data_IF_855466065521
#
_entry.id   IF_855466065521
#
_cell.length_a   1.000
_cell.length_b   1.000
_cell.length_c   1.000
_cell.angle_alpha   90.00
_cell.angle_beta   90.00
_cell.angle_gamma   90.00
#
_symmetry.space_group_name_H-M   'P 1'
#
loop_
_entity.id
_entity.type
_entity.pdbx_description
1 polymer ?
#
# COMPACT_ATOMS: atom_id res chain seq x y z
N UNK A 1 31.72 83.63 46.86
CA UNK A 1 32.10 82.87 46.10
C UNK A 1 32.28 81.04 46.71
N UNK A 2 31.58 81.18 47.56
CA UNK A 2 30.85 79.46 48.19
C UNK A 2 29.14 79.75 47.75
N UNK A 3 28.65 80.89 48.06
CA UNK A 3 27.19 80.36 47.53
C UNK A 3 26.71 80.17 46.41
N UNK A 4 27.71 80.65 45.26
CA UNK A 4 27.70 80.36 43.89
C UNK A 4 28.04 78.84 43.81
N UNK A 5 28.99 78.22 44.16
CA UNK A 5 28.98 76.66 43.84
C UNK A 5 28.37 75.83 44.90
N UNK A 6 27.64 76.54 45.30
CA UNK A 6 26.58 75.72 46.30
C UNK A 6 25.21 75.79 45.36
N UNK A 7 24.88 76.48 44.59
CA UNK A 7 23.86 76.66 43.60
C UNK A 7 24.18 75.58 42.49
N UNK A 8 25.50 75.86 41.83
CA UNK A 8 26.36 75.29 40.36
C UNK A 8 25.81 73.59 40.94
N UNK A 9 25.96 73.19 41.93
CA UNK A 9 25.83 71.72 42.73
C UNK A 9 24.60 71.33 42.49
N UNK A 10 23.97 71.97 43.09
CA UNK A 10 21.86 71.61 42.93
C UNK A 10 21.67 71.81 41.43
N UNK A 11 21.85 73.10 40.84
CA UNK A 11 21.37 72.15 39.16
C UNK A 11 22.20 71.60 38.58
N UNK A 12 23.37 70.93 39.06
CA UNK A 12 23.74 69.74 38.04
C UNK A 12 22.98 69.13 38.87
N UNK A 13 22.96 68.53 40.14
CA UNK A 13 22.31 67.56 40.54
C UNK A 13 20.97 67.19 40.39
N UNK A 14 20.07 68.12 40.47
CA UNK A 14 18.89 68.54 39.57
C UNK A 14 18.25 67.98 37.74
N UNK A 15 19.42 68.53 37.28
CA UNK A 15 19.73 67.93 35.89
C UNK A 15 19.84 66.89 35.52
N UNK A 16 20.90 66.54 36.41
CA UNK A 16 21.26 64.47 36.15
C UNK A 16 19.55 64.03 36.74
N UNK A 17 19.22 64.10 37.83
CA UNK A 17 18.43 64.06 38.08
C UNK A 17 17.26 63.55 37.24
N UNK A 18 16.69 64.71 36.61
CA UNK A 18 15.36 64.91 35.80
C UNK A 18 16.28 63.95 34.34
N UNK A 19 17.63 63.74 33.68
CA UNK A 19 17.82 63.29 32.93
C UNK A 19 17.67 62.15 33.11
N UNK A 20 18.01 61.61 33.61
CA UNK A 20 17.57 60.15 34.90
C UNK A 20 16.27 59.36 34.80
N UNK A 21 15.28 60.17 35.45
CA UNK A 21 14.24 59.91 35.23
C UNK A 21 13.19 60.22 33.81
N UNK A 22 13.38 61.17 33.27
CA UNK A 22 13.16 60.93 31.86
C UNK A 22 13.83 59.79 30.92
N UNK A 23 14.82 59.33 30.64
CA UNK A 23 15.57 58.54 30.34
C UNK A 23 14.71 57.09 31.02
N UNK A 24 14.63 56.90 31.89
CA UNK A 24 13.73 55.74 32.38
C UNK A 24 12.61 55.39 32.19
N UNK A 25 12.04 56.58 32.00
CA UNK A 25 10.36 56.77 31.53
C UNK A 25 10.02 56.19 30.03
N UNK A 26 11.25 56.88 29.22
CA UNK A 26 11.49 56.54 27.91
C UNK A 26 11.37 55.09 27.76
N UNK A 27 12.20 54.29 28.47
CA UNK A 27 12.92 52.77 28.37
C UNK A 27 11.45 52.09 29.22
N UNK A 28 10.79 52.25 29.86
CA UNK A 28 9.40 51.87 30.86
C UNK A 28 8.38 52.07 29.56
N UNK A 29 8.23 52.81 28.95
CA UNK A 29 7.05 53.32 28.20
C UNK A 29 7.31 52.43 26.50
N UNK A 30 8.87 52.02 26.07
CA UNK A 30 9.36 51.48 25.09
C UNK A 30 8.75 49.73 25.38
N UNK A 31 9.03 49.45 26.63
CA UNK A 31 8.65 48.21 26.96
C UNK A 31 7.31 47.90 27.14
N UNK A 32 6.34 48.92 27.60
CA UNK A 32 5.27 48.90 27.82
C UNK A 32 4.44 48.63 26.25
N UNK A 33 5.02 49.41 25.27
CA UNK A 33 4.61 49.27 24.04
C UNK A 33 4.81 47.58 23.07
N UNK A 34 6.34 47.26 23.48
CA UNK A 34 6.85 45.89 23.17
C UNK A 34 5.56 44.59 23.59
N UNK A 35 5.03 44.95 25.24
CA UNK A 35 4.35 43.85 26.22
C UNK A 35 3.05 44.26 24.83
N UNK A 36 2.43 45.51 24.47
CA UNK A 36 1.54 45.53 23.97
C UNK A 36 1.27 44.74 22.91
N UNK A 37 2.42 44.96 22.11
CA UNK A 37 2.55 44.11 20.60
C UNK A 37 2.82 42.63 20.99
N UNK A 38 3.56 41.97 21.49
CA UNK A 38 3.58 40.52 22.10
C UNK A 38 2.32 40.32 22.13
N UNK A 39 1.40 40.45 23.41
CA UNK A 39 0.21 40.40 23.56
C UNK A 39 -0.64 40.07 22.31
N UNK A 40 -1.06 41.16 21.38
CA UNK A 40 -1.43 41.28 20.35
C UNK A 40 -1.46 40.52 19.49
N UNK A 41 0.73 40.31 19.20
CA UNK A 41 0.54 38.59 18.56
C UNK A 41 0.39 37.68 19.36
N UNK A 42 -0.03 37.23 20.25
CA UNK A 42 -0.47 36.33 21.46
C UNK A 42 -2.16 35.91 21.26
N UNK A 43 -2.72 36.84 21.02
CA UNK A 43 -4.08 36.73 20.28
C UNK A 43 -4.47 36.77 19.14
N UNK A 44 -3.89 37.43 18.37
CA UNK A 44 -3.56 36.99 16.97
C UNK A 44 -3.32 35.61 16.64
N UNK A 45 -2.47 34.77 16.81
CA UNK A 45 -2.27 33.59 17.24
C UNK A 45 -2.99 32.12 17.93
N UNK A 46 -3.87 32.78 18.59
CA UNK A 46 -5.05 32.06 19.58
C UNK A 46 -5.57 32.41 18.96
N UNK A 47 -6.23 32.97 18.04
CA UNK A 47 -7.30 33.24 16.87
C UNK A 47 -7.44 32.70 15.87
N UNK A 48 -6.05 32.15 15.45
CA UNK A 48 -5.84 31.65 13.93
C UNK A 48 -5.93 29.92 14.52
N UNK A 49 -5.47 29.74 15.85
CA UNK A 49 -5.37 28.56 16.33
C UNK A 49 -6.78 28.00 16.49
N UNK A 50 -7.51 28.45 17.18
CA UNK A 50 -9.10 28.47 17.05
C UNK A 50 -9.97 28.20 15.67
N UNK A 51 -9.49 29.07 14.87
CA UNK A 51 -10.17 28.94 13.93
C UNK A 51 -9.94 27.55 12.68
N UNK A 52 -8.04 27.33 13.17
CA UNK A 52 -7.44 25.75 12.53
C UNK A 52 -8.26 24.66 13.31
N UNK A 53 -8.72 24.93 14.19
CA UNK A 53 -9.29 23.85 15.23
C UNK A 53 -10.59 23.58 14.72
N UNK A 54 -11.74 24.67 14.51
CA UNK A 54 -13.04 24.64 14.36
C UNK A 54 -12.93 24.48 12.76
N UNK A 55 -11.85 24.24 11.70
CA UNK A 55 -11.81 24.48 10.64
C UNK A 55 -11.45 22.92 10.39
N UNK A 56 -10.82 22.46 11.51
CA UNK A 56 -10.57 20.78 11.31
C UNK A 56 -12.00 20.09 11.81
N UNK A 57 -12.29 20.27 12.83
CA UNK A 57 -14.13 20.21 13.31
C UNK A 57 -14.73 20.19 12.55
N UNK A 58 -15.25 20.71 11.40
CA UNK A 58 -15.79 21.16 10.05
C UNK A 58 -15.64 19.92 9.27
N UNK A 59 -14.54 20.07 8.51
CA UNK A 59 -14.11 18.82 7.87
C UNK A 59 -14.03 17.20 8.43
N UNK A 60 -14.00 17.22 9.63
CA UNK A 60 -13.93 16.17 10.41
C UNK A 60 -15.24 15.57 10.14
N UNK A 61 -16.61 17.06 10.66
CA UNK A 61 -17.93 16.39 10.96
C UNK A 61 -18.65 16.24 9.26
N UNK A 62 -17.87 16.47 8.27
CA UNK A 62 -18.31 16.62 7.14
C UNK A 62 -17.93 14.89 6.19
N UNK A 63 -16.56 14.62 6.97
CA UNK A 63 -15.97 13.25 6.65
C UNK A 63 -16.89 12.44 7.43
N UNK A 64 -17.68 12.46 8.58
CA UNK A 64 -18.48 11.22 9.36
C UNK A 64 -19.78 11.39 8.74
N UNK A 65 -20.46 12.45 7.64
CA UNK A 65 -21.26 12.70 7.37
C UNK A 65 -21.07 11.72 6.04
N UNK A 66 -20.21 11.95 4.98
CA UNK A 66 -19.78 11.26 3.94
C UNK A 66 -19.90 10.10 4.31
N UNK A 67 -18.86 9.39 5.23
CA UNK A 67 -19.08 7.85 5.83
C UNK A 67 -20.45 7.56 5.77
N UNK A 68 -21.24 8.21 7.13
CA UNK A 68 -22.91 7.94 7.39
C UNK A 68 -23.49 7.40 6.11
N UNK A 69 -23.23 8.34 5.37
CA UNK A 69 -24.10 8.53 3.84
C UNK A 69 -23.54 7.12 2.84
N UNK A 70 -22.09 7.17 3.03
CA UNK A 70 -22.17 5.34 1.98
C UNK A 70 -22.54 4.34 2.56
N UNK A 71 -22.69 4.16 3.91
CA UNK A 71 -22.90 2.69 4.79
C UNK A 71 -24.53 2.98 4.66
N UNK A 72 -25.03 4.04 4.73
CA UNK A 72 -26.72 3.96 4.32
C UNK A 72 -26.44 3.44 2.50
N UNK A 73 -26.09 3.85 1.95
CA UNK A 73 -25.87 3.62 0.39
C UNK A 73 -25.55 2.22 -0.19
N UNK A 74 -24.68 1.91 0.49
CA UNK A 74 -24.47 0.23 0.63
C UNK A 74 -25.32 -0.33 1.31
N UNK A 75 -25.77 -0.38 2.26
CA UNK A 75 -26.86 -1.09 2.84
C UNK A 75 -28.23 -0.88 2.08
N UNK A 76 -28.82 -0.15 1.61
CA UNK A 76 -29.46 0.10 0.58
C UNK A 76 -29.47 -0.95 -0.58
N UNK A 77 -28.54 -0.68 -1.17
CA UNK A 77 -27.71 -1.75 -2.02
C UNK A 77 -27.60 -2.89 -2.06
N UNK A 78 -27.42 -3.22 -0.56
CA UNK A 78 -27.41 -4.85 -0.08
C UNK A 78 -28.69 -5.58 -0.31
N UNK A 79 -30.14 -4.47 0.52
CA UNK A 79 -31.15 -4.86 0.94
C UNK A 79 -31.52 -5.12 -0.60
N UNK A 80 -31.34 -4.40 -1.53
CA UNK A 80 -32.02 -4.29 -2.70
C UNK A 80 -31.69 -5.18 -3.69
N UNK A 81 -30.26 -5.76 -3.57
CA UNK A 81 -29.72 -6.98 -3.87
C UNK A 81 -30.34 -8.31 -3.47
N UNK A 82 -30.84 -8.18 -1.82
CA UNK A 82 -31.33 -9.36 -1.06
C UNK A 82 -32.71 -9.95 -1.50
N UNK A 83 -33.50 -8.42 -1.63
CA UNK A 83 -34.67 -8.16 -2.23
C UNK A 83 -35.07 -8.97 -3.81
N UNK A 84 -33.65 -8.57 -4.74
CA UNK A 84 -34.10 -9.30 -6.42
C UNK A 84 -33.19 -10.72 -5.81
N UNK A 85 -32.79 -11.31 -5.43
CA UNK A 85 -32.40 -12.48 -5.11
C UNK A 85 -33.58 -13.47 -4.37
N UNK A 86 -34.66 -12.89 -3.07
CA UNK A 86 -36.11 -13.29 -3.12
C UNK A 86 -36.67 -13.52 -3.66
N UNK A 87 -37.27 -12.46 -4.95
CA UNK A 87 -37.76 -12.33 -6.15
C UNK A 87 -37.30 -13.42 -7.23
N UNK A 88 -36.41 -14.08 -7.36
CA UNK A 88 -36.02 -14.33 -8.33
C UNK A 88 -35.87 -16.27 -7.55
N UNK A 89 -36.30 -16.73 -6.53
CA UNK A 89 -35.49 -17.73 -5.57
C UNK A 89 -37.47 -18.23 -5.82
N UNK A 90 -38.17 -16.88 -5.38
CA UNK A 90 -39.93 -16.92 -5.50
C UNK A 90 -40.45 -17.45 -6.75
N UNK A 91 -39.56 -16.67 -8.18
CA UNK A 91 -39.85 -17.17 -9.24
C UNK A 91 -39.80 -18.70 -9.51
N UNK A 92 -38.14 -19.29 -9.15
CA UNK A 92 -38.11 -20.53 -9.35
C UNK A 92 -38.81 -21.41 -8.53
N UNK A 93 -39.04 -21.33 -7.49
CA UNK A 93 -39.98 -21.81 -6.24
C UNK A 93 -41.56 -21.95 -7.30
N UNK A 94 -42.17 -21.22 -8.09
CA UNK A 94 -43.54 -21.14 -8.15
C UNK A 94 -43.32 -21.67 -9.71
N UNK A 95 -42.59 -22.32 -10.23
CA UNK A 95 -41.95 -23.03 -11.21
C UNK A 95 -42.08 -24.86 -11.11
N UNK A 96 -42.71 -24.86 -10.62
CA UNK A 96 -42.93 -26.64 -10.27
C UNK A 96 -43.87 -26.62 -11.34
N UNK A 97 -43.41 -27.80 -12.84
CA UNK A 97 -44.05 -28.31 -13.74
C UNK A 97 -43.76 -28.49 -14.84
N UNK A 98 -42.80 -27.48 -15.13
CA UNK A 98 -42.10 -27.65 -16.48
C UNK A 98 -41.06 -29.00 -16.82
N UNK A 99 -40.01 -28.56 -15.73
CA UNK A 99 -39.11 -29.95 -15.79
C UNK A 99 -39.74 -31.40 -15.60
N UNK A 100 -40.80 -31.71 -14.79
CA UNK A 100 -41.34 -32.43 -15.03
C UNK A 100 -42.01 -33.43 -15.69
N UNK A 101 -42.32 -32.67 -16.37
CA UNK A 101 -43.01 -33.02 -17.83
C UNK A 101 -41.98 -33.63 -19.14
N UNK A 102 -40.89 -33.33 -19.20
CA UNK A 102 -39.57 -33.69 -19.96
C UNK A 102 -39.36 -35.16 -19.75
N UNK A 103 -39.19 -35.62 -18.35
CA UNK A 103 -38.73 -36.75 -17.96
C UNK A 103 -39.49 -38.09 -17.20
N UNK A 104 -39.96 -38.69 -18.38
CA UNK A 104 -41.01 -39.87 -17.64
C UNK A 104 -41.62 -40.94 -18.70
N UNK A 105 -41.23 -41.34 -19.67
CA UNK A 105 -41.33 -42.54 -19.92
C UNK A 105 -41.13 -43.40 -19.36
N UNK A 106 -41.93 -44.72 -18.89
CA UNK A 106 -40.94 -45.78 -18.24
C UNK A 106 -40.78 -46.15 -16.80
N UNK A 107 -40.87 -46.72 -15.93
CA UNK A 107 -41.46 -48.03 -15.63
C UNK A 107 -42.19 -48.05 -14.80
N UNK A 108 -43.18 -49.23 -14.62
CA UNK A 108 -44.37 -49.78 -14.05
C UNK A 108 -43.58 -50.83 -12.83
N UNK A 109 -43.61 -50.53 -11.93
CA UNK A 109 -43.62 -51.45 -10.84
C UNK A 109 -44.68 -51.34 -9.19
N UNK A 110 -46.04 -51.69 -9.63
CA UNK A 110 -47.21 -51.67 -8.62
C UNK A 110 -46.42 -52.21 -7.32
N UNK A 111 -46.67 -51.48 -6.40
CA UNK A 111 -47.60 -52.17 -5.22
C UNK A 111 -48.24 -51.01 -4.03
N UNK A 112 -49.27 -51.40 -4.14
CA UNK A 112 -49.72 -51.26 -2.40
C UNK A 112 -49.54 -50.25 -1.72
N UNK A 113 -50.40 -48.98 -1.04
CA UNK A 113 -51.07 -48.96 -0.17
C UNK A 113 -51.81 -47.25 0.28
N UNK A 114 -53.19 -46.72 0.15
CA UNK A 114 -53.11 -45.69 0.99
C UNK A 114 -53.64 -45.91 1.88
N UNK A 115 -54.32 -44.91 2.80
CA UNK A 115 -53.99 -43.36 2.90
C UNK A 115 -53.78 -42.91 4.52
N UNK A 116 -53.63 -41.58 4.78
CA UNK A 116 -54.65 -40.49 5.13
C UNK A 116 -53.51 -39.32 5.66
N UNK A 117 -54.32 -38.39 4.89
CA UNK A 117 -54.62 -36.99 5.73
C UNK A 117 -54.00 -36.69 6.96
N UNK A 118 -53.95 -35.36 7.83
CA UNK A 118 -54.56 -34.29 7.60
C UNK A 118 -53.90 -33.56 9.19
N UNK A 119 -54.05 -32.04 8.74
CA UNK A 119 -53.97 -30.89 9.64
C UNK A 119 -52.20 -30.72 10.32
N UNK A 120 -51.82 -30.11 10.41
CA UNK A 120 -51.62 -28.54 10.47
C UNK A 120 -51.60 -28.60 12.66
N UNK A 121 -50.22 -27.59 12.43
CA UNK A 121 -50.73 -26.56 13.33
C UNK A 121 -49.17 -25.70 13.92
N UNK A 122 -49.03 -24.51 13.85
CA UNK A 122 -48.17 -23.92 14.67
C UNK A 122 -46.69 -23.76 15.27
N UNK A 123 -45.95 -22.85 15.16
CA UNK A 123 -45.14 -22.02 15.58
C UNK A 123 -45.51 -21.97 16.89
N UNK A 124 -44.31 -21.94 18.10
CA UNK A 124 -44.18 -21.40 18.95
C UNK A 124 -42.20 -21.24 19.26
N UNK A 125 -41.91 -20.50 20.21
CA UNK A 125 -40.73 -19.93 20.48
C UNK A 125 -40.26 -20.93 22.01
N UNK A 126 -39.30 -21.10 22.28
CA UNK A 126 -38.42 -20.40 22.92
C UNK A 126 -37.56 -21.63 23.91
N UNK A 127 -35.99 -21.45 24.15
CA UNK A 127 -35.25 -21.39 24.97
C UNK A 127 -35.00 -23.13 25.77
N UNK A 128 -33.19 -23.09 26.16
CA UNK A 128 -32.79 -23.60 27.20
C UNK A 128 -31.82 -24.92 27.00
N UNK A 129 -30.99 -24.72 26.84
CA UNK A 129 -30.03 -25.55 27.31
C UNK A 129 -30.12 -26.97 27.64
N UNK A 130 -28.93 -27.75 27.39
CA UNK A 130 -28.09 -28.71 27.85
C UNK A 130 -28.96 -30.39 28.33
N UNK A 131 -28.31 -31.22 27.64
CA UNK A 131 -27.29 -32.15 28.38
C UNK A 131 -26.69 -33.07 27.73
N UNK A 132 -25.15 -33.38 27.63
CA UNK A 132 -24.43 -34.74 28.36
C UNK A 132 -24.31 -35.60 27.45
N UNK A 133 -23.01 -35.44 26.79
CA UNK A 133 -22.39 -37.00 27.20
C UNK A 133 -20.46 -36.31 26.32
N UNK A 134 -19.59 -36.27 27.21
CA UNK A 134 -19.08 -36.91 28.79
C UNK A 134 -17.95 -38.09 28.23
N UNK A 135 -17.01 -37.66 27.55
CA UNK A 135 -15.91 -38.63 28.28
C UNK A 135 -14.25 -38.09 27.96
N UNK A 136 -13.85 -36.92 28.59
CA UNK A 136 -12.90 -36.98 29.41
C UNK A 136 -11.36 -37.91 28.69
N UNK A 137 -10.11 -36.95 28.81
CA UNK A 137 -9.57 -36.72 29.20
C UNK A 137 -8.34 -37.77 29.15
N UNK A 138 -6.89 -37.61 29.45
CA UNK A 138 -5.84 -36.03 29.80
C UNK A 138 -4.58 -36.41 28.69
N UNK A 139 -3.55 -35.70 28.33
CA UNK A 139 -2.85 -34.78 29.15
C UNK A 139 -1.45 -35.48 29.02
N UNK A 140 0.05 -35.36 28.50
CA UNK A 140 0.87 -34.86 29.09
C UNK A 140 2.20 -34.99 27.61
N UNK A 141 2.42 -33.56 27.10
CA UNK A 141 3.43 -32.98 28.17
C UNK A 141 4.60 -33.85 27.97
N UNK A 142 5.73 -32.90 26.92
CA UNK A 142 7.21 -33.32 26.81
C UNK A 142 8.14 -31.68 25.76
N UNK A 143 8.22 -31.17 26.73
CA UNK A 143 9.30 -30.17 26.02
C UNK A 143 10.60 -30.99 26.03
N UNK A 144 11.39 -30.57 24.67
CA UNK A 144 12.81 -31.11 24.78
C UNK A 144 13.12 -29.49 23.44
N UNK A 145 14.35 -28.99 23.92
CA UNK A 145 15.11 -27.75 23.73
C UNK A 145 15.97 -28.83 22.74
N UNK A 146 16.25 -28.63 21.68
CA UNK A 146 17.74 -28.83 21.27
C UNK A 146 18.09 -27.37 19.83
N UNK A 147 18.99 -26.21 20.53
CA UNK A 147 19.75 -25.66 19.42
C UNK A 147 20.59 -26.26 18.55
N UNK A 148 21.10 -25.59 17.94
CA UNK A 148 22.27 -25.87 17.29
C UNK A 148 22.50 -25.71 15.41
N UNK A 149 22.77 -24.28 15.17
CA UNK A 149 23.65 -24.01 13.87
C UNK A 149 24.86 -25.00 13.30
N UNK A 150 24.99 -25.39 12.50
CA UNK A 150 26.43 -25.56 11.90
C UNK A 150 26.63 -26.94 10.76
N UNK A 151 26.59 -26.84 9.50
CA UNK A 151 27.23 -27.15 8.41
C UNK A 151 27.19 -28.48 7.82
N UNK A 152 28.05 -28.97 6.65
CA UNK A 152 28.10 -27.93 5.03
C UNK A 152 27.82 -29.32 3.81
N UNK A 153 27.39 -28.63 2.54
CA UNK A 153 28.15 -29.34 1.44
C UNK A 153 26.98 -30.14 1.17
N UNK A 154 26.64 -30.37 -0.36
CA UNK A 154 26.51 -31.38 -1.67
C UNK A 154 25.15 -31.73 -2.14
N UNK A 155 24.45 -30.99 -2.99
CA UNK A 155 23.96 -31.59 -4.13
C UNK A 155 23.49 -30.24 -4.51
N UNK A 156 23.21 -30.02 -5.81
CA UNK A 156 23.75 -30.34 -6.85
C UNK A 156 23.19 -28.86 -7.99
N UNK A 157 23.44 -28.54 -8.59
CA UNK A 157 23.16 -27.44 -9.88
C UNK A 157 21.29 -27.20 -9.97
N UNK A 158 21.59 -25.78 -10.32
CA UNK A 158 21.05 -25.12 -11.32
C UNK A 158 21.47 -23.27 -10.97
N UNK A 159 21.50 -22.87 -12.59
CA UNK A 159 22.11 -21.49 -12.17
C UNK A 159 22.91 -20.79 -11.57
N UNK A 160 23.85 -20.69 -12.50
CA UNK A 160 25.00 -19.70 -12.33
C UNK A 160 25.18 -19.30 -13.32
N UNK A 161 25.10 -18.04 -13.10
CA UNK A 161 25.41 -16.85 -13.78
C UNK A 161 24.75 -16.05 -14.73
N UNK A 162 24.66 -14.66 -15.50
CA UNK A 162 25.07 -13.28 -15.02
C UNK A 162 25.17 -12.40 -16.25
N UNK A 163 24.59 -11.34 -16.26
CA UNK A 163 24.70 -10.49 -17.28
C UNK A 163 23.91 -10.63 -18.57
N UNK A 164 23.06 -9.69 -18.54
CA UNK A 164 22.90 -8.89 -20.38
C UNK A 164 22.19 -7.90 -19.99
N UNK A 165 22.79 -6.39 -20.29
CA UNK A 165 22.25 -5.18 -20.33
C UNK A 165 21.21 -5.15 -21.42
N UNK A 166 19.84 -4.65 -21.28
CA UNK A 166 19.20 -3.48 -22.64
C UNK A 166 19.81 -4.20 -24.17
N UNK A 167 19.11 -3.98 -24.76
CA UNK A 167 18.70 -3.81 -26.43
C UNK A 167 17.59 -4.78 -27.48
N UNK A 168 16.69 -3.96 -27.80
CA UNK A 168 16.56 -4.73 -29.30
C UNK A 168 15.00 -5.95 -29.07
N UNK A 169 14.11 -5.58 -28.99
CA UNK A 169 13.15 -6.27 -29.41
C UNK A 169 12.44 -6.71 -31.00
N UNK A 170 13.17 -6.59 -32.15
CA UNK A 170 12.57 -7.08 -33.35
C UNK A 170 12.76 -8.42 -33.82
N UNK A 171 11.87 -8.96 -34.21
CA UNK A 171 11.26 -9.87 -34.91
C UNK A 171 11.11 -11.56 -34.57
N UNK A 172 9.82 -11.84 -34.35
CA UNK A 172 9.22 -13.05 -34.89
C UNK A 172 9.18 -13.21 -36.30
N UNK A 173 9.81 -13.94 -37.20
CA UNK A 173 8.81 -14.79 -38.29
C UNK A 173 9.89 -15.89 -38.46
N UNK A 174 9.39 -17.70 -38.38
CA UNK A 174 9.72 -18.10 -38.68
C UNK A 174 9.89 -19.08 -40.35
N UNK A 175 11.46 -19.53 -40.23
CA UNK A 175 11.72 -20.33 -41.97
C UNK A 175 10.38 -21.16 -42.21
N UNK A 176 10.44 -21.05 -43.51
CA UNK A 176 10.94 -22.18 -43.99
C UNK A 176 10.80 -21.76 -45.66
N UNK A 177 11.88 -22.73 -47.05
CA UNK A 177 13.51 -22.06 -47.52
C UNK A 177 13.40 -21.91 -48.70
N UNK A 178 14.34 -21.63 -49.39
CA UNK A 178 14.91 -21.42 -50.38
C UNK A 178 15.29 -19.95 -51.21
N UNK A 179 16.19 -19.48 -50.91
CA UNK A 179 17.05 -18.77 -52.05
C UNK A 179 17.00 -18.77 -53.57
N UNK A 180 17.88 -17.79 -54.48
CA UNK A 180 17.91 -16.61 -54.23
C UNK A 180 17.96 -15.90 -55.58
N UNK A 181 17.89 -14.34 -55.20
CA UNK A 181 19.00 -13.74 -56.26
C UNK A 181 18.32 -11.80 -56.47
N UNK A 182 19.50 -11.36 -55.95
CA UNK A 182 20.03 -10.07 -56.47
C UNK A 182 19.17 -8.48 -56.23
N UNK A 183 19.65 -7.58 -55.22
CA UNK A 183 19.50 -6.64 -55.10
C UNK A 183 19.75 -6.10 -57.11
N UNK A 184 18.60 -5.18 -57.72
CA UNK A 184 19.12 -3.76 -58.40
C UNK A 184 18.16 -2.85 -57.94
N UNK A 185 18.82 -2.35 -57.50
CA UNK A 185 18.61 -0.42 -57.44
C UNK A 185 18.67 -0.24 -59.25
N UNK A 186 17.22 0.17 -60.01
CA UNK A 186 17.64 1.42 -61.13
C UNK A 186 16.18 1.67 -61.05
N UNK A 187 15.78 2.88 -60.70
CA UNK A 187 15.11 3.47 -61.23
C UNK A 187 15.57 4.32 -62.42
N UNK A 188 14.43 4.09 -63.45
CA UNK A 188 15.03 4.54 -64.46
C UNK A 188 13.48 4.24 -65.07
N UNK A 189 12.89 5.47 -65.53
CA UNK A 189 11.24 5.55 -66.51
C UNK A 189 11.13 5.13 -67.58
N UNK A 190 9.91 4.97 -67.98
CA UNK A 190 9.54 4.43 -69.36
C UNK A 190 9.62 3.21 -69.94
N UNK A 191 8.26 2.41 -69.86
CA UNK A 191 8.18 1.67 -71.08
C UNK A 191 6.58 1.35 -70.91
N UNK A 192 5.89 1.95 -71.14
CA UNK A 192 4.50 2.09 -72.08
C UNK A 192 4.96 1.42 -72.84
N UNK A 193 3.51 0.16 -73.26
CA UNK A 193 3.17 -0.65 -74.79
C UNK A 193 4.09 -2.12 -74.37
N UNK A 194 3.49 -2.53 -73.81
CA UNK A 194 3.26 -4.22 -74.50
C UNK A 194 1.59 -4.90 -74.07
N UNK A 195 0.88 -4.92 -75.13
CA UNK A 195 0.37 -5.88 -75.91
C UNK A 195 -1.17 -6.57 -74.88
N UNK A 196 -2.42 -6.22 -74.44
CA UNK A 196 -3.29 -6.76 -75.26
C UNK A 196 -3.76 -7.66 -74.35
N UNK A 197 -4.97 -7.76 -73.02
CA UNK A 197 -5.93 -8.55 -73.23
C UNK A 197 -7.03 -7.50 -72.48
N UNK A 198 -7.72 -7.27 -73.45
CA UNK A 198 -9.39 -7.01 -73.06
C UNK A 198 -9.85 -7.64 -71.49
N UNK A 199 -9.19 -7.75 -70.35
CA UNK A 199 -10.33 -7.73 -69.36
C UNK A 199 -11.04 -6.82 -68.13
N UNK A 200 -12.33 -7.10 -68.46
CA UNK A 200 -13.00 -6.17 -67.68
C UNK A 200 -12.81 -5.66 -66.49
N UNK A 201 -12.72 -4.00 -66.56
CA UNK A 201 -12.43 -3.56 -65.38
C UNK A 201 -11.86 -3.85 -64.14
N UNK A 202 -10.54 -3.64 -64.13
CA UNK A 202 -9.34 -3.52 -62.61
C UNK A 202 -10.41 -4.24 -61.22
N UNK A 203 -10.56 -5.52 -61.38
CA UNK A 203 -10.26 -5.79 -59.49
C UNK A 203 -8.99 -5.22 -58.74
N UNK A 204 -8.98 -4.78 -58.56
CA UNK A 204 -7.48 -3.88 -57.79
C UNK A 204 -7.19 -5.07 -56.83
N UNK A 205 -6.40 -5.62 -57.07
CA UNK A 205 -5.83 -6.50 -55.70
C UNK A 205 -5.06 -6.17 -55.17
N UNK A 206 -5.26 -6.25 -54.40
CA UNK A 206 -4.03 -5.14 -53.00
C UNK A 206 -2.81 -6.04 -52.92
N UNK A 207 -1.68 -5.63 -52.76
CA UNK A 207 -0.35 -6.10 -52.83
C UNK A 207 -0.32 -6.97 -51.31
N UNK A 208 0.46 -8.26 -51.86
CA UNK A 208 0.42 -8.99 -50.55
C UNK A 208 0.34 -8.34 -49.37
N UNK A 209 -0.02 -8.62 -48.31
CA UNK A 209 -0.34 -8.10 -46.59
C UNK A 209 -1.00 -6.73 -46.71
N UNK A 210 -1.75 -6.37 -47.68
CA UNK A 210 -2.68 -5.15 -47.70
C UNK A 210 -3.93 -5.66 -47.81
N UNK A 211 -4.81 -5.11 -47.46
CA UNK A 211 -6.62 -5.26 -47.07
C UNK A 211 -6.53 -4.46 -47.75
N UNK A 212 -8.19 -4.20 -48.25
CA UNK A 212 -8.93 -3.18 -48.64
C UNK A 212 -10.04 -2.81 -47.62
N UNK A 213 -10.00 -1.76 -46.90
CA UNK A 213 -10.49 -1.30 -45.61
C UNK A 213 -11.66 -0.25 -46.41
N UNK A 214 -12.68 -0.37 -46.20
CA UNK A 214 -14.16 0.25 -46.59
C UNK A 214 -13.96 1.74 -45.48
N UNK A 215 -14.40 3.10 -46.33
CA UNK A 215 -14.00 4.10 -45.63
C UNK A 215 -14.73 3.71 -43.92
N UNK A 216 -15.57 3.78 -43.99
CA UNK A 216 -16.10 3.77 -42.65
C UNK A 216 -15.47 2.43 -41.35
N UNK A 217 -14.82 1.57 -41.84
CA UNK A 217 -13.77 0.68 -41.44
C UNK A 217 -12.52 1.53 -40.99
N UNK A 218 -11.74 2.36 -41.94
CA UNK A 218 -10.71 3.30 -41.89
C UNK A 218 -11.09 4.29 -40.99
N UNK A 219 -12.41 4.91 -40.68
CA UNK A 219 -12.59 6.01 -39.79
C UNK A 219 -12.37 5.40 -37.91
N UNK A 220 -13.01 4.17 -38.19
CA UNK A 220 -13.22 3.58 -36.72
C UNK A 220 -11.96 3.04 -36.59
N UNK A 221 -11.21 2.79 -37.52
CA UNK A 221 -9.27 2.56 -36.98
C UNK A 221 -8.58 3.66 -36.34
N UNK A 222 -9.55 4.80 -37.56
CA UNK A 222 -7.96 6.11 -37.05
C UNK A 222 -8.87 6.62 -35.83
N UNK A 223 -10.19 6.51 -35.65
CA UNK A 223 -10.86 6.86 -33.99
C UNK A 223 -9.96 6.12 -33.20
N UNK A 224 -9.98 4.82 -33.24
CA UNK A 224 -9.25 3.80 -32.20
C UNK A 224 -7.88 4.35 -32.00
N UNK A 225 -7.12 4.48 -32.89
CA UNK A 225 -5.90 4.89 -33.09
C UNK A 225 -5.57 5.91 -32.25
N UNK A 226 -6.35 7.02 -32.95
CA UNK A 226 -6.52 8.22 -31.60
C UNK A 226 -6.55 8.50 -30.27
N UNK A 227 -7.52 7.44 -30.03
CA UNK A 227 -7.97 7.38 -28.60
C UNK A 227 -6.86 6.27 -28.00
N UNK A 228 -6.24 5.57 -28.51
CA UNK A 228 -5.17 4.65 -27.81
C UNK A 228 -4.52 5.80 -28.14
N UNK A 229 -4.06 6.48 -28.65
CA UNK A 229 -2.49 7.40 -28.60
C UNK A 229 -2.92 8.65 -27.44
N UNK A 230 -4.36 9.08 -27.01
CA UNK A 230 -4.47 10.02 -26.13
C UNK A 230 -4.49 9.04 -24.99
N UNK A 231 -4.84 8.20 -24.61
CA UNK A 231 -4.51 6.93 -23.76
C UNK A 231 -3.48 7.07 -23.38
N UNK A 232 -1.96 6.56 -24.06
CA UNK A 232 -0.76 6.91 -24.04
C UNK A 232 -0.56 8.33 -23.73
N UNK A 233 -0.47 9.02 -24.27
CA UNK A 233 -0.31 10.46 -23.60
C UNK A 233 -0.87 10.64 -22.66
N UNK A 234 -1.80 10.45 -21.83
CA UNK A 234 -2.34 10.86 -20.26
C UNK A 234 -1.45 9.91 -19.39
N UNK A 235 -1.02 8.13 -19.55
CA UNK A 235 -0.39 7.18 -19.29
C UNK A 235 1.10 7.58 -18.83
N UNK A 236 1.30 8.66 -20.09
CA UNK A 236 2.84 8.81 -19.80
C UNK A 236 2.94 9.96 -19.05
N UNK A 237 1.87 11.17 -19.20
CA UNK A 237 2.23 12.30 -18.10
C UNK A 237 1.71 11.45 -16.44
N UNK A 238 1.07 10.76 -16.50
CA UNK A 238 0.88 9.89 -15.04
C UNK A 238 2.46 9.59 -15.09
N UNK A 239 3.01 8.81 -15.19
CA UNK A 239 4.46 8.36 -15.24
C UNK A 239 5.60 9.25 -15.00
N UNK A 240 5.27 10.50 -15.61
CA UNK A 240 6.02 11.58 -15.86
C UNK A 240 5.88 11.99 -13.90
N UNK A 241 4.50 12.26 -13.87
CA UNK A 241 4.03 13.04 -12.30
C UNK A 241 4.54 11.69 -11.11
N UNK A 242 4.84 10.29 -11.14
CA UNK A 242 4.77 9.86 -10.61
C UNK A 242 6.30 9.75 -10.57
N UNK A 243 7.11 9.98 -11.70
CA UNK A 243 8.83 9.61 -11.49
C UNK A 243 9.24 10.98 -10.55
N UNK A 244 8.79 12.09 -11.03
CA UNK A 244 8.80 13.88 -10.00
C UNK A 244 8.41 13.26 -8.69
N UNK A 245 7.33 12.60 -8.22
CA UNK A 245 6.73 12.54 -6.85
C UNK A 245 8.24 11.64 -6.30
N UNK A 246 8.00 10.48 -7.27
CA UNK A 246 8.99 9.92 -6.02
C UNK A 246 10.81 10.25 -6.16
N UNK A 247 10.83 11.23 -6.75
CA UNK A 247 12.18 11.77 -6.99
C UNK A 247 12.66 13.24 -5.74
N UNK A 248 11.02 13.85 -5.53
CA UNK A 248 10.98 14.59 -4.19
C UNK A 248 11.05 13.61 -2.98
N UNK A 249 10.13 12.45 -2.55
CA UNK A 249 10.21 11.75 -1.54
C UNK A 249 11.66 11.39 -1.72
N UNK A 250 12.41 10.70 -2.27
CA UNK A 250 13.38 9.94 -2.03
C UNK A 250 14.51 11.37 -1.59
N UNK A 251 14.05 12.37 -2.38
CA UNK A 251 15.71 14.08 -1.82
C UNK A 251 15.14 14.28 -0.61
N UNK A 252 13.70 14.06 0.07
CA UNK A 252 13.73 14.39 1.37
C UNK A 252 13.78 13.61 2.40
N UNK A 253 13.40 12.47 2.10
CA UNK A 253 13.66 11.30 2.98
C UNK A 253 15.52 11.58 2.96
N UNK A 254 16.36 11.48 2.19
CA UNK A 254 17.91 11.51 1.88
C UNK A 254 18.02 12.63 2.96
N UNK A 255 17.44 13.86 2.85
CA UNK A 255 17.73 15.10 3.80
C UNK A 255 17.42 15.04 4.76
N UNK A 256 16.51 14.15 5.76
CA UNK A 256 16.11 13.35 7.07
C UNK A 256 17.05 12.64 7.44
N UNK A 257 17.72 11.75 6.71
CA UNK A 257 18.24 10.35 6.55
C UNK A 257 20.20 11.28 7.43
N UNK A 258 19.94 12.06 6.38
CA UNK A 258 21.79 13.16 5.93
C UNK A 258 21.21 13.84 7.82
N UNK A 259 20.21 14.24 8.06
CA UNK A 259 20.08 15.23 9.35
C UNK A 259 20.08 14.64 10.67
N UNK A 260 19.20 13.38 10.55
CA UNK A 260 19.63 12.01 11.66
C UNK A 260 20.93 12.07 11.60
N UNK A 261 22.00 10.92 10.39
CA UNK A 261 22.86 10.75 10.65
C UNK A 261 23.95 11.73 11.32
N UNK A 262 24.02 13.13 10.69
CA UNK A 262 24.75 14.34 11.54
C UNK A 262 24.63 14.20 13.01
N UNK A 263 23.40 14.43 13.46
CA UNK A 263 23.10 14.64 14.89
C UNK A 263 23.57 13.17 15.61
N UNK A 264 23.29 11.79 14.78
CA UNK A 264 23.96 10.79 15.41
C UNK A 264 25.63 10.73 15.80
N UNK A 265 26.03 11.27 14.49
CA UNK A 265 27.75 11.63 14.50
C UNK A 265 28.08 12.81 16.19
N UNK A 266 27.08 13.43 16.20
CA UNK A 266 27.42 14.67 17.27
C UNK A 266 27.27 14.22 18.42
N UNK A 267 26.31 13.74 18.71
CA UNK A 267 25.91 13.03 20.21
C UNK A 267 27.06 11.85 20.02
N UNK A 268 27.94 10.98 19.13
CA UNK A 268 29.02 10.11 19.73
C UNK A 268 29.97 10.75 19.45
N UNK A 269 30.26 11.66 19.29
CA UNK A 269 31.68 12.61 19.37
C UNK A 269 31.50 13.81 21.20
N UNK A 270 30.05 13.90 21.22
CA UNK A 270 30.28 14.58 22.89
C UNK A 270 30.24 12.87 23.79
N UNK A 271 29.64 11.85 23.36
CA UNK A 271 29.75 10.80 24.19
C UNK A 271 31.36 10.84 24.68
N UNK A 272 32.28 10.79 23.50
CA UNK A 272 33.54 10.51 23.38
C UNK A 272 34.44 11.18 23.98
N UNK A 273 34.05 12.51 23.91
CA UNK A 273 34.13 13.83 24.96
C UNK A 273 33.98 13.48 26.59
N UNK A 274 32.84 13.34 27.09
CA UNK A 274 32.76 13.10 28.13
C UNK A 274 33.43 11.47 28.90
N UNK A 275 33.39 10.57 28.16
CA UNK A 275 34.35 9.26 28.45
C UNK A 275 35.66 9.55 28.30
N UNK A 276 36.34 10.81 28.08
CA UNK A 276 37.63 11.26 28.02
C UNK A 276 37.84 12.36 29.27
N UNK A 277 36.63 13.17 29.57
CA UNK A 277 36.38 13.83 30.63
C UNK A 277 36.70 12.98 32.02
N UNK A 278 35.93 11.54 31.96
CA UNK A 278 35.50 10.62 33.14
C UNK A 278 36.59 9.94 33.35
N UNK A 279 37.49 9.24 32.32
CA UNK A 279 39.11 9.13 32.72
C UNK A 279 39.85 9.97 33.14
N UNK A 280 39.72 11.00 32.80
CA UNK A 280 41.21 12.41 32.99
C UNK A 280 40.30 12.34 34.78
N UNK A 281 39.07 12.67 35.25
CA UNK A 281 38.40 13.09 35.88
C UNK A 281 39.21 11.75 37.36
N UNK A 282 38.60 10.48 36.54
CA UNK A 282 39.24 9.33 37.60
C UNK A 282 40.68 9.70 38.14
N UNK A 283 41.68 9.49 36.91
CA UNK A 283 43.05 9.74 37.07
C UNK A 283 43.72 10.70 38.23
N UNK A 284 42.99 11.69 37.87
CA UNK A 284 43.20 12.96 38.98
C UNK A 284 42.79 12.78 40.12
N UNK A 285 41.56 12.20 40.65
CA UNK A 285 40.65 11.56 41.96
C UNK A 285 41.85 10.71 42.32
N UNK A 286 42.36 9.27 41.66
CA UNK A 286 43.33 8.42 42.24
C UNK A 286 44.93 9.00 42.73
N UNK A 287 44.97 10.00 41.37
CA UNK A 287 46.77 10.68 42.06
C UNK A 287 46.28 11.71 43.36
N UNK A 288 45.09 11.81 43.78
CA UNK A 288 44.93 12.54 44.85
C UNK A 288 45.06 11.93 45.91
N UNK A 289 44.27 10.98 45.58
CA UNK A 289 44.02 9.57 46.77
C UNK A 289 46.07 9.28 46.94
N UNK A 290 46.81 8.63 46.09
CA UNK A 290 47.99 7.79 46.30
C UNK A 290 48.75 9.57 46.73
N UNK A 291 48.43 10.64 46.64
CA UNK A 291 49.08 11.52 47.41
C UNK A 291 48.63 11.78 48.84
N UNK A 292 47.20 11.76 49.49
CA UNK A 292 46.80 11.23 50.29
C UNK A 292 47.46 10.33 51.18
N UNK A 293 47.01 9.20 50.96
CA UNK A 293 47.87 7.80 51.37
C UNK A 293 49.70 7.85 51.67
N UNK A 294 50.14 8.83 50.75
CA UNK A 294 51.49 8.69 51.42
C UNK A 294 51.69 10.08 52.36
N UNK A 295 50.92 11.06 51.89
CA UNK A 295 50.96 12.11 53.51
C UNK A 295 50.58 11.66 54.77
N UNK A 296 49.28 10.56 54.72
CA UNK A 296 49.04 10.08 55.96
C UNK A 296 50.22 8.63 56.59
N UNK A 297 51.08 8.03 55.40
CA UNK A 297 52.08 7.40 55.63
C UNK A 297 53.13 7.98 56.33
N UNK A 298 53.14 9.16 55.89
CA UNK A 298 54.49 10.03 56.42
C UNK A 298 54.24 10.66 57.74
N UNK A 299 52.92 11.05 58.24
CA UNK A 299 52.34 11.52 59.45
C UNK A 299 52.34 10.51 60.06
N UNK A 300 52.03 9.35 59.92
CA UNK A 300 52.18 7.74 61.09
C UNK A 300 53.39 7.62 61.29
N UNK A 301 54.51 8.23 60.71
CA UNK A 301 56.19 7.72 60.54
C UNK A 301 56.46 8.64 61.47
N UNK A 302 56.30 9.95 61.34
CA UNK A 302 56.36 11.09 62.24
C UNK A 302 55.83 10.91 64.11
N UNK A 303 54.72 10.20 63.81
CA UNK A 303 54.06 9.91 64.83
C UNK A 303 54.77 8.93 66.02
N UNK A 304 54.78 8.03 65.09
CA UNK A 304 55.82 7.20 65.85
C UNK A 304 57.07 6.95 66.01
N UNK A 305 57.54 8.16 65.28
CA UNK A 305 58.92 8.53 65.91
C UNK A 305 59.09 9.55 66.76
N UNK A 306 57.90 10.52 67.36
CA UNK A 306 58.11 11.27 68.69
C UNK A 306 57.15 10.33 69.71
N UNK A 307 56.37 9.89 69.64
CA UNK A 307 56.04 8.29 70.42
C UNK A 307 56.85 7.84 71.01
N UNK A 308 58.08 7.28 69.92
CA UNK A 308 59.45 6.50 70.55
C UNK A 308 60.59 7.29 71.05
N UNK A 309 60.36 8.65 71.00
CA UNK A 309 61.38 9.39 71.42
C UNK A 309 60.75 10.52 72.85
N UNK A 310 60.27 9.52 73.83
CA UNK A 310 60.01 10.15 75.36
C UNK A 310 60.83 9.38 76.23
N UNK A 311 62.23 9.31 76.32
CA UNK A 311 62.81 8.93 77.33
C UNK A 311 64.30 10.02 77.48
N UNK A 312 64.24 10.69 79.09
CA UNK A 312 64.73 11.78 79.64
C UNK A 312 64.11 13.45 78.75
N UNK A 313 62.99 14.23 79.51
CA UNK A 313 63.61 14.88 80.60
C UNK A 313 62.61 15.74 81.31
N UNK A 314 62.71 15.88 82.71
CA UNK A 314 61.83 15.90 83.44
C UNK A 314 62.09 17.89 83.49
N UNK A 315 60.78 18.64 83.14
CA UNK A 315 60.88 19.98 83.42
C UNK A 315 59.56 20.69 83.53
N UNK A 316 59.23 20.81 84.90
CA UNK A 316 57.47 21.78 85.00
C UNK A 316 57.45 22.71 84.25
N UNK A 317 56.21 23.02 84.56
CA UNK A 317 55.55 24.44 83.64
C UNK A 317 55.43 24.97 82.11
N UNK A 318 54.41 24.40 81.94
CA UNK A 318 53.75 25.34 81.01
C UNK A 318 52.48 25.15 80.69
N UNK A 319 51.77 26.01 81.31
CA UNK A 319 50.63 26.77 80.89
C UNK A 319 50.03 26.15 79.97
N UNK A 320 48.95 25.31 80.37
CA UNK A 320 47.19 25.87 79.39
C UNK A 320 45.94 26.07 80.08
N UNK A 321 46.34 27.26 79.76
CA UNK A 321 45.45 28.55 79.97
C UNK A 321 45.36 28.70 78.50
N UNK A 322 43.76 28.83 78.24
CA UNK A 322 43.10 29.34 77.04
C UNK A 322 42.75 28.32 75.68
N UNK A 323 41.69 28.65 75.00
CA UNK A 323 40.34 29.05 75.22
C UNK A 323 39.03 28.40 74.46
N UNK A 324 38.31 28.38 76.07
CA UNK A 324 36.87 27.58 75.56
C UNK A 324 36.02 28.41 74.55
N UNK A 325 36.53 29.72 74.50
CA UNK A 325 35.91 30.35 73.54
C UNK A 325 36.12 30.32 71.62
N UNK A 326 36.91 29.88 71.66
CA UNK A 326 37.99 29.66 70.19
C UNK A 326 36.98 28.16 69.52
N UNK A 327 36.78 27.36 70.43
CA UNK A 327 36.67 25.87 70.04
C UNK A 327 34.87 26.33 69.58
N UNK A 328 34.21 26.55 70.03
CA UNK A 328 32.84 27.08 70.24
C UNK A 328 32.63 27.59 68.67
N UNK A 329 33.86 28.49 68.51
CA UNK A 329 33.32 29.16 66.60
C UNK A 329 33.88 28.29 65.85
N UNK A 330 34.52 27.46 65.99
CA UNK A 330 35.25 26.52 65.05
C UNK A 330 34.19 25.30 64.88
N UNK A 331 33.64 24.75 65.86
CA UNK A 331 32.51 23.64 66.09
C UNK A 331 31.04 24.49 65.41
N UNK A 332 30.60 25.83 65.45
CA UNK A 332 29.70 26.27 64.58
C UNK A 332 30.11 26.59 63.26
N UNK A 333 31.25 26.60 62.94
CA UNK A 333 31.68 26.88 61.14
C UNK A 333 31.65 25.51 61.00
N UNK A 334 31.77 24.02 61.52
CA UNK A 334 31.63 23.38 60.60
C UNK A 334 30.24 22.78 60.45
N UNK A 335 29.35 23.05 61.72
CA UNK A 335 28.21 23.43 61.42
C UNK A 335 27.23 23.92 60.45
N UNK A 336 27.87 25.02 60.26
CA UNK A 336 27.46 25.61 59.10
C UNK A 336 27.81 25.31 57.75
N UNK A 337 29.10 24.77 57.33
CA UNK A 337 29.78 24.50 56.26
C UNK A 337 28.37 22.82 56.24
N UNK A 338 28.90 22.43 57.02
CA UNK A 338 27.52 21.15 56.95
C UNK A 338 26.39 21.41 56.54
N UNK A 339 25.33 22.11 57.20
CA UNK A 339 24.26 22.63 56.57
C UNK A 339 23.99 23.17 55.17
N UNK A 340 25.48 23.56 54.72
CA UNK A 340 25.55 24.30 53.33
C UNK A 340 25.46 23.15 52.50
N UNK A 341 26.65 21.92 53.04
CA UNK A 341 26.64 20.72 52.08
C UNK A 341 25.78 20.02 51.98
N UNK A 342 24.76 19.80 53.18
CA UNK A 342 23.63 19.14 53.29
C UNK A 342 22.50 19.52 52.44
N UNK A 343 22.13 21.28 52.21
CA UNK A 343 21.63 22.09 51.61
C UNK A 343 21.92 21.49 49.81
N UNK A 344 22.91 21.84 49.80
CA UNK A 344 23.76 21.43 48.18
C UNK A 344 23.27 19.99 47.87
N UNK A 345 23.42 18.74 48.75
CA UNK A 345 23.20 17.79 48.42
C UNK A 345 21.66 17.56 48.21
N UNK A 346 21.18 18.64 48.97
CA UNK A 346 19.31 18.10 48.48
C UNK A 346 18.92 18.97 47.35
N UNK A 347 19.86 19.74 46.73
CA UNK A 347 19.50 20.66 45.85
C UNK A 347 19.89 19.72 44.46
N UNK A 348 20.55 19.29 44.55
CA UNK A 348 21.62 18.03 43.51
C UNK A 348 20.25 16.78 43.35
N UNK A 349 19.69 16.44 44.44
CA UNK A 349 18.51 15.08 44.57
C UNK A 349 17.51 16.12 43.65
N UNK A 350 17.05 17.26 44.17
CA UNK A 350 15.54 17.74 43.78
C UNK A 350 15.99 17.81 42.31
N UNK A 351 17.36 18.11 41.40
CA UNK A 351 17.59 18.67 39.79
C UNK A 351 17.53 17.15 39.13
N UNK A 352 18.14 15.87 40.09
CA UNK A 352 18.37 14.83 39.56
C UNK A 352 16.49 13.84 39.75
N UNK A 353 15.71 13.92 40.32
CA UNK A 353 14.03 14.06 40.35
C UNK A 353 13.58 14.64 39.45
N UNK A 354 14.13 15.49 39.17
CA UNK A 354 12.99 16.64 38.03
C UNK A 354 13.81 16.05 36.87
N UNK A 355 14.86 15.73 36.59
CA UNK A 355 15.67 14.95 35.50
C UNK A 355 14.65 13.05 35.12
N UNK A 356 14.59 12.95 36.12
CA UNK A 356 14.17 11.59 36.11
C UNK A 356 12.69 11.47 36.17
N UNK A 357 11.75 12.44 36.27
CA UNK A 357 10.31 13.07 35.98
C UNK A 357 10.38 13.23 34.10
N UNK A 358 11.31 14.08 33.58
CA UNK A 358 11.59 14.76 32.14
C UNK A 358 11.89 13.41 31.80
N UNK A 359 12.70 12.44 32.02
CA UNK A 359 13.07 11.29 31.23
C UNK A 359 11.74 10.16 31.41
N UNK A 360 11.44 10.09 32.57
CA UNK A 360 10.20 9.48 32.55
C UNK A 360 9.20 9.74 31.55
N UNK A 361 8.43 10.66 31.40
CA UNK A 361 7.47 11.10 30.26
C UNK A 361 7.91 11.38 29.22
N UNK A 362 9.59 11.45 28.90
CA UNK A 362 10.33 11.14 27.44
C UNK A 362 9.61 9.63 26.93
N UNK A 363 10.13 9.10 28.22
CA UNK A 363 10.09 6.97 27.73
C UNK A 363 8.17 6.92 27.55
N UNK A 364 8.09 7.56 28.40
CA UNK A 364 6.12 7.18 28.41
C UNK A 364 5.56 8.36 26.91
N UNK A 365 5.98 8.92 26.27
CA UNK A 365 6.01 9.80 24.89
C UNK A 365 6.58 8.64 23.85
N UNK A 366 7.80 7.79 23.88
CA UNK A 366 8.60 6.79 23.28
C UNK A 366 7.54 6.07 23.42
N UNK A 367 7.17 5.04 24.35
CA UNK A 367 6.58 3.77 24.31
C UNK A 367 5.01 3.87 23.43
N UNK A 368 4.48 5.41 23.55
CA UNK A 368 2.74 5.61 22.92
C UNK A 368 2.90 5.81 21.47
N UNK A 369 4.47 6.21 21.19
CA UNK A 369 4.68 6.07 19.71
C UNK A 369 4.87 5.28 18.64
N UNK A 370 5.67 4.21 19.96
CA UNK A 370 6.03 3.05 19.62
C UNK A 370 4.44 2.10 19.11
N UNK A 371 3.83 2.04 20.39
CA UNK A 371 2.60 1.50 20.15
C UNK A 371 1.49 1.98 19.30
N UNK A 372 1.82 2.95 18.75
CA UNK A 372 0.62 3.80 17.79
C UNK A 372 1.37 3.32 16.30
N UNK A 373 2.84 3.05 15.91
CA UNK A 373 3.73 2.59 14.98
C UNK A 373 2.99 0.99 14.72
N UNK A 374 3.28 0.27 16.22
CA UNK A 374 3.24 -0.84 16.02
C UNK A 374 1.35 -1.18 15.64
N UNK A 375 0.54 -0.54 16.16
CA UNK A 375 -0.71 -0.70 15.23
C UNK A 375 -1.21 -0.22 14.03
N UNK A 376 -0.59 0.70 13.73
CA UNK A 376 -0.07 1.35 11.94
C UNK A 376 0.37 0.35 11.16
N UNK A 377 1.51 -0.42 11.27
CA UNK A 377 2.03 -1.55 10.63
C UNK A 377 1.23 -2.68 10.85
N UNK A 378 0.58 -3.11 11.48
CA UNK A 378 -0.73 -4.34 11.79
C UNK A 378 -1.87 -4.01 11.11
N UNK A 379 -2.60 -3.14 11.26
CA UNK A 379 -3.47 -2.25 9.93
C UNK A 379 -2.84 -2.09 8.70
N UNK A 380 -1.89 -2.29 8.52
CA UNK A 380 -1.47 -1.90 6.62
C UNK A 380 -1.16 -3.66 6.36
N UNK A 381 -0.77 -4.30 7.48
CA UNK A 381 -0.54 -5.82 7.05
C UNK A 381 -2.19 -6.12 6.68
N UNK A 382 -3.05 -6.43 7.80
CA UNK A 382 -4.66 -6.54 7.70
C UNK A 382 -4.92 -6.01 5.45
N UNK A 383 -4.70 -4.55 5.48
CA UNK A 383 -5.04 -4.19 4.24
C UNK A 383 -4.40 -4.39 2.87
N UNK A 384 -3.23 -4.98 3.33
CA UNK A 384 -2.52 -6.28 2.30
C UNK A 384 -2.82 -7.29 2.32
N UNK A 385 -3.11 -7.96 2.99
CA UNK A 385 -3.82 -9.29 2.74
C UNK A 385 -5.51 -9.04 2.56
N UNK A 386 -5.74 -8.26 2.99
CA UNK A 386 -7.34 -7.77 2.03
C UNK A 386 -7.38 -7.83 0.59
N UNK A 387 -6.01 -7.07 0.15
CA UNK A 387 -5.90 -6.76 -1.09
C UNK A 387 -5.34 -8.14 -1.37
N UNK A 388 -4.88 -9.01 -1.04
CA UNK A 388 -4.66 -10.46 -1.43
C UNK A 388 -5.31 -11.41 -2.38
N UNK A 389 -6.27 -10.90 -1.05
CA UNK A 389 -7.31 -12.34 -1.62
C UNK A 389 -8.43 -11.66 -2.49
N UNK A 390 -8.62 -10.52 -2.41
CA UNK A 390 -9.21 -9.49 -3.37
C UNK A 390 -8.44 -9.93 -4.87
N UNK A 391 -7.26 -9.37 -5.27
CA UNK A 391 -6.79 -9.65 -6.30
C UNK A 391 -6.52 -11.64 -6.58
N UNK A 392 -6.92 -12.53 -5.71
CA UNK A 392 -6.62 -13.79 -5.89
C UNK A 392 -8.12 -14.42 -6.65
N UNK A 393 -9.58 -13.19 -6.42
CA UNK A 393 -10.43 -13.46 -6.67
C UNK A 393 -10.61 -13.28 -7.94
N UNK A 394 -10.00 -12.01 -8.25
CA UNK A 394 -10.01 -11.16 -9.54
C UNK A 394 -9.45 -12.35 -10.79
N UNK A 395 -8.13 -13.03 -10.33
CA UNK A 395 -7.53 -13.52 -11.27
C UNK A 395 -8.45 -14.65 -11.48
N UNK A 396 -9.11 -15.64 -9.96
CA UNK A 396 -10.27 -16.64 -10.27
C UNK A 396 -11.41 -16.42 -11.43
N UNK A 397 -11.47 -15.10 -11.41
CA UNK A 397 -12.70 -14.66 -11.93
C UNK A 397 -12.55 -14.53 -13.40
N UNK A 398 -10.73 -13.83 -13.80
CA UNK A 398 -10.70 -13.74 -15.43
C UNK A 398 -10.40 -14.78 -15.81
N UNK A 399 -9.65 -16.06 -15.20
CA UNK A 399 -9.34 -17.47 -15.72
C UNK A 399 -10.84 -18.30 -15.96
N UNK A 400 -12.14 -17.80 -15.23
CA UNK A 400 -13.34 -18.64 -15.80
C UNK A 400 -13.92 -17.74 -16.73
N UNK A 401 -13.91 -16.40 -16.57
CA UNK A 401 -14.36 -15.25 -17.88
C UNK A 401 -13.74 -16.00 -19.67
N UNK A 402 -12.11 -16.23 -19.54
CA UNK A 402 -11.61 -16.68 -20.57
C UNK A 402 -12.32 -18.16 -20.80
N UNK A 403 -12.07 -19.16 -19.79
CA UNK A 403 -12.32 -20.21 -19.91
C UNK A 403 -14.08 -20.43 -20.52
N UNK A 404 -14.80 -19.53 -20.06
CA UNK A 404 -16.45 -19.65 -20.18
C UNK A 404 -15.98 -19.33 -22.12
N UNK A 405 -15.33 -18.17 -22.19
CA UNK A 405 -15.48 -17.06 -23.63
C UNK A 405 -14.95 -18.41 -24.32
N UNK A 406 -14.16 -19.50 -24.18
CA UNK A 406 -13.57 -20.58 -25.19
C UNK A 406 -14.36 -21.68 -25.15
N UNK A 407 -15.84 -21.86 -24.17
CA UNK A 407 -16.64 -22.53 -24.20
C UNK A 407 -17.46 -22.41 -25.56
N UNK A 408 -17.83 -20.68 -25.26
CA UNK A 408 -18.54 -20.03 -26.32
C UNK A 408 -18.50 -20.15 -27.68
N UNK A 409 -17.20 -19.96 -27.65
CA UNK A 409 -16.53 -20.20 -29.49
C UNK A 409 -16.41 -21.79 -29.82
N UNK A 410 -15.72 -22.28 -29.02
CA UNK A 410 -16.06 -23.82 -29.39
C UNK A 410 -17.33 -24.29 -29.70
N UNK A 411 -18.38 -23.73 -28.95
CA UNK A 411 -19.68 -23.93 -28.72
C UNK A 411 -20.54 -23.17 -30.73
N UNK A 412 -19.90 -21.83 -30.97
CA UNK A 412 -20.12 -21.72 -31.98
C UNK A 412 -19.36 -22.23 -33.11
N UNK A 413 -18.15 -22.92 -33.64
CA UNK A 413 -17.80 -23.46 -34.15
C UNK A 413 -18.33 -25.15 -34.40
N UNK A 414 -18.82 -25.66 -33.41
CA UNK A 414 -19.66 -26.40 -33.41
C UNK A 414 -21.60 -26.54 -34.01
N UNK A 415 -21.78 -25.52 -34.18
CA UNK A 415 -23.22 -25.22 -34.38
C UNK A 415 -22.43 -24.66 -36.25
N UNK A 416 -21.52 -24.12 -36.23
CA UNK A 416 -21.23 -23.96 -37.50
C UNK A 416 -21.11 -25.65 -38.72
N UNK A 417 -20.34 -25.77 -37.81
CA UNK A 417 -20.08 -27.37 -38.59
C UNK A 417 -21.42 -28.31 -38.80
N UNK A 418 -21.77 -28.24 -37.98
CA UNK A 418 -23.11 -29.16 -38.11
C UNK A 418 -24.51 -28.72 -38.95
N UNK A 419 -24.34 -27.34 -39.42
CA UNK A 419 -24.86 -26.72 -40.49
C UNK A 419 -24.01 -26.63 -41.56
N UNK A 420 -22.52 -27.14 -41.68
CA UNK A 420 -22.74 -27.28 -43.22
C UNK A 420 -22.65 -28.68 -43.10
N UNK A 421 -22.31 -29.56 -42.10
CA UNK A 421 -23.38 -31.00 -42.70
C UNK A 421 -24.34 -31.43 -42.94
N UNK A 422 -25.02 -30.49 -42.00
CA UNK A 422 -26.52 -30.80 -42.64
C UNK A 422 -26.89 -29.87 -44.32
N UNK A 423 -26.12 -28.93 -44.44
CA UNK A 423 -26.58 -28.53 -45.84
C UNK A 423 -25.98 -29.17 -46.93
N UNK A 424 -24.61 -30.39 -46.30
CA UNK A 424 -23.97 -31.07 -47.49
C UNK A 424 -24.96 -32.17 -47.35
N UNK A 425 -25.35 -32.94 -46.35
CA UNK A 425 -26.13 -33.45 -46.79
C UNK A 425 -27.79 -33.63 -47.68
N UNK A 426 -28.25 -32.63 -47.16
CA UNK A 426 -29.14 -32.13 -48.16
C UNK A 426 -28.68 -32.13 -49.58
N UNK A 427 -27.41 -31.33 -50.05
CA UNK A 427 -26.85 -31.54 -51.44
C UNK A 427 -26.85 -32.99 -51.67
N UNK A 428 -26.30 -34.15 -51.20
CA UNK A 428 -26.01 -35.29 -51.16
C UNK A 428 -27.68 -35.37 -51.97
N UNK A 429 -28.38 -35.69 -50.80
CA UNK A 429 -30.23 -35.93 -50.84
C UNK A 429 -30.61 -35.41 -52.49
N UNK A 430 -30.52 -34.27 -52.74
CA UNK A 430 -31.32 -33.66 -53.64
C UNK A 430 -30.33 -34.00 -54.88
N UNK A 431 -29.26 -34.39 -54.97
CA UNK A 431 -28.55 -34.86 -56.14
C UNK A 431 -28.57 -36.57 -56.17
N UNK A 432 -29.16 -37.18 -55.16
CA UNK A 432 -29.30 -38.32 -55.07
C UNK A 432 -30.92 -38.65 -56.32
N UNK A 433 -31.77 -37.82 -55.54
CA UNK A 433 -33.05 -37.22 -56.35
C UNK A 433 -33.35 -36.97 -57.97
N UNK A 434 -32.27 -36.22 -57.71
CA UNK A 434 -32.09 -35.64 -59.26
C UNK A 434 -31.57 -36.82 -60.04
N UNK A 435 -30.61 -37.35 -60.00
CA UNK A 435 -30.05 -38.44 -60.37
C UNK A 435 -31.05 -39.72 -60.73
N UNK A 436 -31.77 -40.11 -59.69
CA UNK A 436 -32.92 -41.03 -60.31
C UNK A 436 -34.23 -40.25 -61.09
N UNK A 437 -34.43 -38.92 -60.99
CA UNK A 437 -35.33 -38.16 -61.88
C UNK A 437 -34.89 -38.34 -63.05
N UNK A 438 -33.97 -38.04 -63.64
CA UNK A 438 -33.20 -38.75 -64.56
C UNK A 438 -32.80 -39.59 -65.39
N UNK A 439 -32.93 -40.80 -64.39
CA UNK A 439 -32.57 -41.84 -65.03
C UNK A 439 -33.93 -42.18 -65.26
N UNK A 440 -34.82 -42.15 -64.52
CA UNK A 440 -36.74 -42.08 -64.61
C UNK A 440 -37.11 -41.49 -66.49
N UNK A 441 -36.52 -40.32 -66.42
CA UNK A 441 -36.67 -39.51 -67.43
C UNK A 441 -35.92 -40.34 -68.66
N UNK A 442 -34.99 -40.87 -68.40
CA UNK A 442 -33.79 -41.44 -69.66
C UNK A 442 -34.93 -42.52 -70.23
N UNK A 443 -35.08 -43.39 -69.11
CA UNK A 443 -35.86 -44.77 -69.37
C UNK A 443 -37.29 -44.44 -70.36
N UNK A 444 -37.86 -43.39 -69.42
CA UNK A 444 -39.31 -42.87 -70.33
C UNK A 444 -38.61 -42.87 -72.04
N UNK A 445 -37.77 -42.16 -72.28
CA UNK A 445 -37.35 -41.60 -73.69
C UNK A 445 -36.93 -42.35 -74.49
N UNK A 446 -36.29 -43.59 -73.80
CA UNK A 446 -35.97 -44.88 -74.29
C UNK A 446 -37.58 -45.69 -74.78
N UNK A 447 -38.07 -45.69 -73.84
CA UNK A 447 -39.66 -46.59 -74.25
C UNK A 447 -40.31 -45.56 -75.49
N UNK A 448 -40.27 -44.38 -75.89
CA UNK A 448 -40.92 -43.29 -76.53
C UNK A 448 -40.63 -44.00 -78.06
N UNK A 449 -41.76 -44.40 -78.42
CA UNK A 449 -42.37 -44.95 -79.97
C UNK A 449 -42.13 -43.99 -81.07
N UNK A 450 -42.40 -42.36 -80.46
CA UNK A 450 -41.89 -41.49 -81.34
C UNK A 450 -41.38 -40.02 -80.99
N UNK A 451 -41.09 -39.34 -82.05
CA UNK A 451 -40.13 -38.39 -81.68
C UNK A 451 -41.13 -37.14 -81.23
N UNK A 452 -42.48 -37.31 -81.90
CA UNK A 452 -43.11 -36.18 -80.80
C UNK A 452 -43.22 -36.48 -79.60
N UNK A 453 -43.33 -38.02 -78.85
CA UNK A 453 -43.69 -37.82 -77.58
C UNK A 453 -42.14 -37.47 -76.65
N UNK A 454 -40.87 -37.74 -77.64
CA UNK A 454 -39.48 -36.77 -77.06
C UNK A 454 -39.83 -35.71 -76.81
N UNK A 455 -40.83 -35.07 -77.49
CA UNK A 455 -40.53 -33.78 -77.22
C UNK A 455 -41.11 -33.31 -76.08
N UNK A 456 -42.88 -33.65 -75.81
CA UNK A 456 -43.20 -33.67 -74.90
C UNK A 456 -43.07 -33.87 -73.50
N UNK A 457 -41.90 -35.10 -73.13
CA UNK A 457 -41.42 -35.23 -72.19
C UNK A 457 -40.56 -34.50 -71.50
N UNK A 458 -39.58 -33.91 -72.68
CA UNK A 458 -38.45 -32.65 -72.46
C UNK A 458 -39.30 -31.56 -72.27
N UNK A 459 -40.55 -30.77 -73.01
CA UNK A 459 -41.17 -30.05 -72.33
C UNK A 459 -41.62 -29.61 -71.23
N UNK A 460 -42.08 -30.70 -70.74
CA UNK A 460 -43.06 -31.21 -69.69
C UNK A 460 -41.62 -30.39 -68.12
N UNK A 461 -40.65 -30.52 -68.18
CA UNK A 461 -39.30 -30.30 -67.33
C UNK A 461 -39.17 -28.75 -67.16
N UNK A 462 -39.46 -27.97 -68.53
CA UNK A 462 -39.24 -26.71 -68.71
C UNK A 462 -40.37 -26.02 -67.65
N UNK A 463 -41.90 -26.31 -67.91
CA UNK A 463 -43.05 -25.75 -67.50
C UNK A 463 -42.50 -25.97 -65.73
N UNK A 464 -42.36 -26.97 -65.63
CA UNK A 464 -42.63 -26.58 -63.52
C UNK A 464 -41.47 -26.17 -63.05
N UNK A 465 -40.47 -25.97 -63.75
CA UNK A 465 -39.26 -24.68 -63.30
C UNK A 465 -39.50 -23.30 -62.77
N UNK A 466 -40.47 -22.89 -64.14
CA UNK A 466 -40.92 -21.71 -63.72
C UNK A 466 -42.30 -21.23 -62.65
N UNK A 467 -42.11 -22.14 -62.02
CA UNK A 467 -43.24 -21.66 -61.05
C UNK A 467 -42.43 -22.20 -59.24
N UNK A 468 -41.40 -21.12 -59.09
CA UNK A 468 -41.59 -20.86 -57.57
C UNK A 468 -42.50 -20.02 -57.09
N UNK A 469 -42.81 -20.27 -55.68
CA UNK A 469 -43.98 -19.55 -54.88
C UNK A 469 -43.02 -18.26 -54.30
N UNK A 470 -43.27 -16.72 -54.76
CA UNK A 470 -43.29 -15.63 -53.90
C UNK A 470 -43.44 -16.15 -52.52
N UNK A 471 -43.16 -16.09 -51.52
CA UNK A 471 -43.63 -15.63 -50.19
C UNK A 471 -42.80 -16.26 -49.29
N UNK A 472 -41.74 -15.49 -47.97
CA UNK A 472 -41.65 -15.31 -47.02
C UNK A 472 -40.61 -14.46 -46.31
N UNK A 473 -40.97 -14.14 -45.39
CA UNK A 473 -40.42 -12.46 -44.60
C UNK A 473 -38.81 -13.23 -43.85
#
# INVERSE_FOLDING_TARGET
>A
MRHSRGQLRVLILLSIAVVTTTTTDASEASLQAQLADFRAQAEHWQGVATICELSKQEELTELQKQCDQEVQSLQEALRETAAQYEARISVLQSQPLEWRRAGGQNVVISSNDAPTSTTASSLAEAEVMLSTDRRHNQLAELEAVAEGEGTPLASEAYFSLRHCDSASLLSFSLDTPSLPRKLHAQEDTDSLVSTGTLVPEAIYLPPAGHRLVMHGDWDALSAQVSELRGEVCRLQAEKEELERELDTQTNHTHKQVSMLQCQVHTSEALLQDLQKSFSQSQNAVQSRLAELSFSQRKVCSELSRLKGEEVEDEGPDSSLSFPATLQGAHCEERLRIEIVNLREQLAARTEEDVQLSSLKTETERIQSQKDQLQAELLACRTELDGLRVALSHVQQRNAHASMHQQCLELRSQLISLRSQVDTSQTVQMDFVQLSQSLQMKLEVIRQAESLEQVREILEEGVSEAGSLPADAS
#
